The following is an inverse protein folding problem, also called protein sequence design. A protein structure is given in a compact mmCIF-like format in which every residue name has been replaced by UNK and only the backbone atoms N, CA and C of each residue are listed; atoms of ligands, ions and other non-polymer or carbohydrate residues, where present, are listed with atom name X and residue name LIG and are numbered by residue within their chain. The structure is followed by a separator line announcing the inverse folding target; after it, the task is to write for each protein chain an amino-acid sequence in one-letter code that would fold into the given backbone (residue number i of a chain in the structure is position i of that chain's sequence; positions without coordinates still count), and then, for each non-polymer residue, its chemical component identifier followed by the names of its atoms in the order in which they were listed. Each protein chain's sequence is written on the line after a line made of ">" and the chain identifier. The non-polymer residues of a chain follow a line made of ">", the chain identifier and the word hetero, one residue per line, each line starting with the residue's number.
data_IF_412941740508
#
_entry.id   IF_412941740508
#
_cell.length_a   1.000
_cell.length_b   1.000
_cell.length_c   1.000
_cell.angle_alpha   90.00
_cell.angle_beta   90.00
_cell.angle_gamma   90.00
#
_symmetry.space_group_name_H-M   'P 1'
#
loop_
_entity.id
_entity.type
_entity.pdbx_description
1 polymer ?
#
# COMPACT_ATOMS: atom_id res chain seq x y z
N UNK A 1 27.79 44.85 14.30
CA UNK A 1 26.52 43.90 14.70
C UNK A 1 25.24 44.52 13.77
N UNK A 2 24.94 43.89 12.60
CA UNK A 2 24.21 44.35 11.48
C UNK A 2 22.89 44.06 11.95
N UNK A 3 21.30 44.63 12.11
CA UNK A 3 20.29 44.13 12.19
C UNK A 3 19.30 44.07 10.61
N UNK A 4 19.50 42.63 10.74
CA UNK A 4 18.77 41.95 9.33
C UNK A 4 17.26 42.18 9.84
N UNK A 5 16.57 42.53 9.07
CA UNK A 5 15.23 43.15 9.45
C UNK A 5 14.32 42.26 9.72
N UNK A 6 13.70 41.85 10.26
CA UNK A 6 12.88 40.95 10.40
C UNK A 6 12.25 40.80 9.51
N UNK A 7 11.27 41.91 9.46
CA UNK A 7 10.31 42.35 8.30
C UNK A 7 10.60 41.93 6.54
N UNK A 8 11.81 41.44 6.62
CA UNK A 8 12.50 40.88 5.04
C UNK A 8 12.44 39.43 5.24
N UNK A 9 12.08 38.67 6.25
CA UNK A 9 12.23 36.90 6.41
C UNK A 9 10.12 36.57 6.73
N UNK A 10 9.81 37.49 6.51
CA UNK A 10 7.92 37.33 6.72
C UNK A 10 7.60 37.91 5.42
N UNK A 11 8.08 38.19 4.56
CA UNK A 11 7.60 38.47 2.59
C UNK A 11 7.87 36.90 2.06
N UNK A 12 7.38 36.29 2.35
CA UNK A 12 7.16 34.94 1.65
C UNK A 12 7.68 35.53 0.29
N UNK A 13 8.40 35.19 -0.58
CA UNK A 13 8.39 35.23 -2.43
C UNK A 13 7.08 34.58 -3.18
N UNK A 14 6.10 35.15 -3.17
CA UNK A 14 5.07 35.41 -4.43
C UNK A 14 5.27 34.25 -4.91
N UNK A 15 6.98 34.23 -6.38
CA UNK A 15 7.43 32.75 -6.74
C UNK A 15 7.58 31.82 -5.97
N UNK A 16 8.24 31.84 -4.43
CA UNK A 16 8.22 30.31 -4.06
C UNK A 16 6.96 29.99 -3.66
N UNK A 17 5.73 30.84 -3.06
CA UNK A 17 4.10 30.28 -2.78
C UNK A 17 3.36 29.36 -4.35
N UNK A 18 4.52 30.15 -5.09
CA UNK A 18 3.59 29.51 -6.71
C UNK A 18 3.82 28.13 -6.59
N UNK A 19 5.34 28.01 -6.18
CA UNK A 19 6.07 26.75 -6.41
C UNK A 19 5.73 25.63 -5.67
N UNK A 20 5.05 25.79 -4.38
CA UNK A 20 4.96 24.43 -3.12
C UNK A 20 2.88 23.93 -3.96
N UNK A 21 2.56 24.47 -4.45
CA UNK A 21 1.40 24.25 -4.99
C UNK A 21 1.04 23.34 -6.35
N UNK A 22 2.05 23.60 -6.98
CA UNK A 22 2.43 23.14 -7.60
C UNK A 22 2.97 21.86 -7.52
N UNK A 23 4.10 21.72 -7.14
CA UNK A 23 4.80 20.69 -5.96
C UNK A 23 3.97 19.46 -5.59
N UNK A 24 2.66 20.14 -4.63
CA UNK A 24 1.67 19.39 -3.98
C UNK A 24 1.15 18.66 -5.01
N UNK A 25 0.34 19.71 -6.12
CA UNK A 25 -0.46 18.91 -7.40
C UNK A 25 0.04 17.99 -7.78
N UNK A 26 1.49 17.77 -8.15
CA UNK A 26 2.35 16.95 -9.08
C UNK A 26 2.77 15.59 -8.17
N UNK A 27 2.41 15.95 -6.59
CA UNK A 27 2.75 14.50 -6.01
C UNK A 27 1.48 14.10 -5.22
N UNK A 28 0.71 14.55 -5.00
CA UNK A 28 -0.83 14.29 -5.00
C UNK A 28 -0.68 12.65 -5.14
N UNK A 29 -0.63 12.31 -5.84
CA UNK A 29 -0.68 10.83 -6.21
C UNK A 29 -0.29 9.70 -4.94
N UNK A 30 0.72 10.66 -4.38
CA UNK A 30 1.76 9.84 -3.04
C UNK A 30 1.07 10.08 -1.38
N UNK A 31 0.62 12.14 -2.04
CA UNK A 31 0.62 12.35 -0.70
C UNK A 31 -0.93 11.85 0.12
N UNK A 32 -1.99 12.09 -0.93
CA UNK A 32 -3.25 11.58 -0.80
C UNK A 32 -3.21 10.06 0.18
N UNK A 33 -2.41 9.34 -0.34
CA UNK A 33 -2.94 7.79 0.21
C UNK A 33 -1.71 7.80 1.65
N UNK A 34 -0.77 8.33 1.56
CA UNK A 34 -0.20 8.61 2.84
C UNK A 34 -0.64 8.79 3.98
N UNK A 35 -1.52 10.37 3.53
CA UNK A 35 -2.38 11.17 4.82
C UNK A 35 -3.73 10.08 4.90
N UNK A 36 -4.18 9.94 4.58
CA UNK A 36 -5.08 8.59 4.68
C UNK A 36 -5.16 7.43 5.29
N UNK A 37 -3.88 6.82 4.64
CA UNK A 37 -3.33 6.17 6.06
C UNK A 37 -3.10 6.00 7.46
N UNK A 38 -2.37 7.39 7.25
CA UNK A 38 -1.78 7.89 8.50
C UNK A 38 -3.01 8.24 9.34
N UNK A 39 -3.94 8.68 9.06
CA UNK A 39 -5.39 8.90 9.38
C UNK A 39 -5.79 7.90 10.06
N UNK A 40 -6.17 7.06 9.39
CA UNK A 40 -6.79 5.63 9.64
C UNK A 40 -5.96 5.07 10.89
N UNK A 41 -4.60 5.39 10.73
CA UNK A 41 -3.56 4.38 12.43
C UNK A 41 -3.62 5.18 13.59
N UNK A 42 -4.02 6.49 13.40
CA UNK A 42 -4.27 7.88 13.93
C UNK A 42 -5.46 7.28 15.15
N UNK A 43 -6.69 7.26 14.08
CA UNK A 43 -7.90 6.63 14.34
C UNK A 43 -8.17 5.43 15.36
N UNK A 44 -7.66 4.36 14.30
CA UNK A 44 -7.63 3.09 15.08
C UNK A 44 -6.94 3.38 16.31
N UNK A 45 -5.18 4.32 16.77
CA UNK A 45 -4.98 4.01 17.91
C UNK A 45 -5.46 4.85 19.46
N UNK A 46 -6.36 5.38 18.57
CA UNK A 46 -7.46 6.20 19.64
C UNK A 46 -8.67 5.36 20.05
N UNK A 47 -8.62 4.26 19.60
CA UNK A 47 -10.27 2.94 19.72
C UNK A 47 -9.64 1.87 20.59
N UNK A 48 -8.53 1.53 19.58
CA UNK A 48 -8.47 0.21 20.26
C UNK A 48 -7.47 0.08 21.28
N UNK A 49 -7.99 0.19 22.31
CA UNK A 49 -6.98 0.07 23.69
C UNK A 49 -6.39 -1.42 23.73
N UNK A 50 -5.41 -1.27 23.33
CA UNK A 50 -4.21 -2.61 23.42
C UNK A 50 -4.29 -3.63 22.95
N UNK A 51 -4.93 -4.01 21.80
CA UNK A 51 -5.43 -5.20 20.99
C UNK A 51 -3.27 -5.38 20.34
N UNK A 52 -3.07 -6.27 20.05
CA UNK A 52 -2.18 -7.18 19.67
C UNK A 52 -2.80 -7.13 18.24
N UNK A 53 -1.84 -6.70 16.75
CA UNK A 53 -2.36 -6.68 15.71
C UNK A 53 -2.17 -7.70 15.10
N UNK A 54 -2.18 -8.90 14.34
CA UNK A 54 -2.32 -9.95 13.94
C UNK A 54 -0.87 -9.93 13.51
N UNK A 55 -0.82 -8.98 12.47
CA UNK A 55 0.70 -9.30 11.38
C UNK A 55 1.85 -8.43 11.88
N UNK A 56 1.93 -7.24 12.58
CA UNK A 56 2.75 -6.23 13.21
C UNK A 56 3.26 -6.63 14.65
N UNK A 57 2.77 -8.42 15.04
CA UNK A 57 3.14 -8.67 16.17
C UNK A 57 3.26 -7.38 17.52
N UNK A 58 4.14 -6.93 18.29
CA UNK A 58 4.22 -6.25 19.01
C UNK A 58 4.65 -4.83 18.53
N UNK A 59 4.47 -4.33 17.07
CA UNK A 59 5.25 -3.01 16.40
C UNK A 59 3.97 -2.35 16.59
N UNK A 60 3.52 -1.23 17.41
CA UNK A 60 2.65 -0.29 17.32
C UNK A 60 2.32 -0.16 15.86
N UNK A 61 1.20 -0.22 15.20
CA UNK A 61 0.83 0.19 14.09
C UNK A 61 1.00 1.84 14.05
N UNK A 62 0.74 2.77 14.46
CA UNK A 62 0.58 4.38 14.09
C UNK A 62 2.24 4.37 14.01
N UNK A 63 3.33 4.45 14.62
CA UNK A 63 4.66 5.20 14.18
C UNK A 63 5.14 3.95 13.02
N UNK A 64 4.54 2.37 12.67
CA UNK A 64 4.76 2.08 11.29
C UNK A 64 4.34 2.57 10.10
N UNK A 65 3.05 3.02 10.24
CA UNK A 65 2.11 3.89 9.65
C UNK A 65 2.74 5.34 9.16
N UNK A 66 3.14 5.51 9.71
CA UNK A 66 3.74 7.30 10.14
C UNK A 66 4.94 7.25 9.08
N UNK A 67 6.07 6.22 9.54
CA UNK A 67 7.44 6.15 8.82
C UNK A 67 7.00 5.61 7.43
N UNK A 68 6.02 4.49 7.02
CA UNK A 68 5.76 4.18 5.98
C UNK A 68 5.03 5.13 5.01
N UNK A 69 4.39 5.81 5.64
CA UNK A 69 3.86 6.96 5.04
C UNK A 69 4.70 8.75 4.58
N UNK A 70 5.98 8.73 5.34
CA UNK A 70 7.02 9.14 5.13
C UNK A 70 8.09 9.13 4.49
N UNK A 71 7.94 7.60 4.33
CA UNK A 71 9.09 7.39 2.98
C UNK A 71 8.19 7.21 1.68
N UNK A 72 6.89 6.84 1.29
CA UNK A 72 6.44 6.61 0.27
C UNK A 72 6.53 7.65 -0.16
N UNK A 73 6.34 8.69 -0.16
CA UNK A 73 6.83 10.35 -0.58
C UNK A 73 7.78 10.73 -1.66
N UNK A 74 9.37 10.33 -0.48
CA UNK A 74 10.43 10.67 -1.13
C UNK A 74 10.72 9.49 -2.36
N UNK A 75 10.11 8.05 -2.08
CA UNK A 75 10.52 7.16 -2.80
C UNK A 75 9.79 6.96 -4.03
N UNK A 76 8.27 7.75 -3.84
CA UNK A 76 7.23 7.89 -5.30
C UNK A 76 8.42 8.74 -6.25
N UNK A 77 8.65 9.73 -5.44
CA UNK A 77 9.53 11.18 -6.40
C UNK A 77 10.36 10.73 -7.02
N UNK A 78 11.56 10.14 -6.28
CA UNK A 78 12.48 9.19 -6.54
C UNK A 78 12.60 8.36 -7.59
N UNK A 79 11.53 7.47 -7.90
CA UNK A 79 11.21 6.46 -8.86
C UNK A 79 10.99 6.58 -9.66
N UNK A 80 9.90 8.01 -9.93
CA UNK A 80 9.25 9.17 -11.08
C UNK A 80 10.59 9.45 -11.68
N UNK A 81 11.66 10.70 -11.10
CA UNK A 81 12.74 10.94 -11.67
C UNK A 81 13.67 10.11 -12.35
N UNK A 82 13.29 8.47 -12.31
CA UNK A 82 14.31 7.38 -12.75
C UNK A 82 13.63 6.89 -13.86
N UNK A 83 12.44 7.48 -13.98
CA UNK A 83 10.98 7.25 -15.42
C UNK A 83 10.58 5.65 -14.99
N UNK A 84 10.44 5.25 -13.62
CA UNK A 84 9.91 3.77 -13.16
C UNK A 84 8.39 4.90 -12.31
N UNK A 85 7.43 4.35 -13.14
CA UNK A 85 5.73 4.69 -11.96
C UNK A 85 5.23 5.32 -13.29
N UNK A 86 4.11 5.76 -13.13
CA UNK A 86 3.11 6.80 -14.10
C UNK A 86 3.97 8.19 -14.40
N UNK A 87 4.31 8.73 -15.50
CA UNK A 87 4.52 10.08 -15.97
C UNK A 87 3.84 10.77 -14.91
N UNK A 88 2.00 10.60 -15.37
CA UNK A 88 1.36 11.57 -14.74
C UNK A 88 0.23 10.80 -14.08
N UNK A 89 -0.67 11.41 -12.20
CA UNK A 89 -1.39 10.46 -12.09
C UNK A 89 -2.97 9.71 -12.74
N UNK A 90 -3.27 8.63 -13.20
CA UNK A 90 -4.19 8.73 -14.06
C UNK A 90 -5.51 9.64 -13.14
N UNK A 91 -6.29 10.21 -14.13
CA UNK A 91 -7.33 10.76 -14.09
C UNK A 91 -8.30 9.59 -13.06
N UNK A 92 -9.29 10.39 -11.95
CA UNK A 92 -10.06 9.45 -11.34
C UNK A 92 -11.44 9.60 -12.18
N UNK A 93 -11.75 8.80 -12.47
CA UNK A 93 -13.56 8.34 -13.05
C UNK A 93 -14.39 7.29 -12.04
N UNK A 94 -15.93 7.41 -12.63
CA UNK A 94 -16.67 6.22 -12.05
C UNK A 94 -16.32 5.11 -12.62
N UNK A 95 -16.11 5.61 -13.67
CA UNK A 95 -15.52 3.70 -14.93
C UNK A 95 -14.34 3.56 -14.19
N UNK A 96 -13.57 3.99 -13.48
CA UNK A 96 -12.12 3.50 -13.14
C UNK A 96 -11.97 2.90 -11.99
N UNK A 97 -12.62 3.81 -11.38
CA UNK A 97 -12.97 3.00 -9.98
C UNK A 97 -13.83 1.53 -9.60
N UNK A 98 -14.79 1.32 -10.41
CA UNK A 98 -15.29 0.32 -10.65
C UNK A 98 -14.45 -1.08 -11.77
N UNK A 99 -13.72 -0.20 -12.50
CA UNK A 99 -12.80 -1.34 -13.13
C UNK A 99 -11.35 -1.78 -11.91
N UNK A 100 -11.25 -0.75 -11.11
CA UNK A 100 -10.10 -1.24 -10.00
C UNK A 100 -10.97 -2.36 -8.75
N UNK A 101 -12.06 -1.93 -8.27
CA UNK A 101 -12.82 -2.38 -7.39
C UNK A 101 -13.14 -3.90 -8.51
N UNK A 102 -14.05 -3.87 -9.55
CA UNK A 102 -14.14 -5.21 -10.16
C UNK A 102 -12.81 -6.51 -10.09
N UNK A 103 -11.87 -5.76 -10.38
CA UNK A 103 -10.17 -6.91 -10.57
C UNK A 103 -9.65 -6.68 -9.15
N UNK A 104 -9.76 -5.72 -8.44
CA UNK A 104 -9.09 -6.56 -6.55
C UNK A 104 -10.07 -7.47 -6.74
N UNK A 105 -11.66 -7.57 -6.73
CA UNK A 105 -12.52 -8.72 -6.19
C UNK A 105 -12.07 -9.88 -7.02
N UNK A 106 -12.63 -10.06 -8.46
CA UNK A 106 -11.70 -10.77 -9.06
C UNK A 106 -10.10 -11.33 -8.59
N UNK A 107 -9.46 -10.60 -7.70
CA UNK A 107 -8.19 -11.48 -7.43
C UNK A 107 -8.40 -12.20 -5.72
N UNK A 108 -9.27 -11.53 -5.57
CA UNK A 108 -9.55 -11.93 -3.63
C UNK A 108 -10.73 -13.03 -4.13
N UNK A 109 -11.23 -13.67 -5.40
CA UNK A 109 -11.87 -15.26 -5.57
C UNK A 109 -10.62 -16.28 -4.98
N UNK A 110 -9.61 -16.18 -5.75
CA UNK A 110 -8.45 -17.24 -5.33
C UNK A 110 -8.35 -17.38 -3.82
N UNK A 111 -8.10 -16.78 -3.09
CA UNK A 111 -7.82 -16.85 -2.06
C UNK A 111 -9.22 -17.28 -0.82
N UNK A 112 -10.23 -16.69 -1.48
CA UNK A 112 -11.68 -17.06 -0.46
C UNK A 112 -12.05 -18.97 -1.81
N UNK A 113 -11.65 -19.20 -2.62
CA UNK A 113 -11.07 -20.56 -3.24
C UNK A 113 -10.79 -21.93 -2.41
N UNK A 114 -9.42 -21.30 -1.94
CA UNK A 114 -8.49 -21.92 -1.28
C UNK A 114 -8.66 -21.81 0.15
N UNK A 115 -9.32 -20.75 0.52
CA UNK A 115 -10.30 -20.85 1.82
C UNK A 115 -11.56 -21.74 2.69
N UNK A 116 -12.07 -21.70 1.15
CA UNK A 116 -13.37 -23.07 1.56
C UNK A 116 -12.43 -24.46 0.61
N UNK A 117 -11.64 -24.53 0.27
CA UNK A 117 -10.98 -26.11 -0.02
C UNK A 117 -10.52 -26.21 1.10
N UNK A 118 -9.75 -25.44 2.00
CA UNK A 118 -8.37 -25.62 2.49
C UNK A 118 -8.25 -24.31 3.94
N UNK A 119 -8.91 -24.25 4.90
CA UNK A 119 -9.58 -22.99 5.70
C UNK A 119 -7.91 -22.76 6.36
N UNK A 120 -8.10 -21.24 6.37
CA UNK A 120 -7.04 -20.43 6.82
C UNK A 120 -7.52 -20.53 8.39
N UNK A 121 -6.28 -20.05 9.40
CA UNK A 121 -6.84 -19.82 10.63
C UNK A 121 -7.84 -18.88 11.04
N UNK A 122 -8.79 -19.20 12.02
CA UNK A 122 -9.62 -18.51 12.48
C UNK A 122 -9.84 -17.19 12.02
N UNK A 123 -8.73 -16.53 13.27
CA UNK A 123 -8.50 -15.28 13.22
C UNK A 123 -7.30 -14.28 12.50
N UNK A 124 -7.55 -14.92 11.24
CA UNK A 124 -6.58 -14.47 10.10
C UNK A 124 -6.68 -12.96 9.72
N UNK A 125 -8.40 -12.82 9.92
CA UNK A 125 -8.85 -11.77 10.17
C UNK A 125 -8.90 -10.66 10.89
N UNK A 126 -8.60 -9.14 11.04
CA UNK A 126 -9.34 -8.54 12.22
C UNK A 126 -10.83 -8.49 11.90
N UNK A 127 -11.35 -8.34 13.09
CA UNK A 127 -12.98 -8.07 13.21
C UNK A 127 -13.42 -6.65 12.82
N UNK A 128 -14.34 -6.32 12.45
CA UNK A 128 -15.16 -5.38 12.76
C UNK A 128 -15.44 -4.47 14.11
N UNK A 129 -15.11 -3.48 14.11
CA UNK A 129 -15.09 -2.06 13.24
C UNK A 129 -13.63 -2.40 13.04
N UNK A 130 -12.64 -2.63 13.99
CA UNK A 130 -11.61 -2.02 13.98
C UNK A 130 -10.56 -2.78 12.40
N UNK A 131 -11.09 -3.32 11.46
CA UNK A 131 -10.83 -3.67 9.81
C UNK A 131 -10.78 -2.15 9.09
N UNK A 132 -11.80 -1.62 9.33
CA UNK A 132 -12.05 -0.46 8.03
C UNK A 132 -11.02 0.31 8.81
N UNK A 133 -10.23 0.34 9.38
CA UNK A 133 -9.17 1.62 9.90
C UNK A 133 -7.79 0.92 9.41
N UNK A 134 -7.50 -0.60 10.32
CA UNK A 134 -6.72 -1.06 9.96
C UNK A 134 -6.06 -1.23 8.56
N UNK A 135 -7.11 -2.02 7.63
CA UNK A 135 -6.79 -2.42 6.36
C UNK A 135 -6.26 -1.23 5.38
N UNK A 136 -7.18 -0.02 5.18
CA UNK A 136 -6.30 1.20 5.09
C UNK A 136 -5.10 1.72 4.65
N UNK A 137 -4.69 1.34 6.92
CA UNK A 137 -2.96 1.73 7.29
C UNK A 137 -2.00 0.88 6.52
N UNK A 138 -2.94 -0.77 6.93
CA UNK A 138 -1.65 -1.65 6.54
C UNK A 138 -1.63 -1.73 5.18
N UNK A 139 -2.41 -1.34 4.47
CA UNK A 139 -2.51 -0.87 2.31
C UNK A 139 -1.05 -0.26 2.47
N UNK A 140 -1.04 1.16 3.11
CA UNK A 140 0.05 1.89 2.72
C UNK A 140 1.76 1.31 3.39
N UNK A 141 1.68 0.92 4.47
CA UNK A 141 2.52 -0.39 4.81
C UNK A 141 2.92 -0.91 3.46
N UNK A 142 2.17 -2.01 3.20
CA UNK A 142 2.20 -3.00 2.38
C UNK A 142 3.41 -2.24 0.82
N UNK A 143 2.44 -1.53 0.43
CA UNK A 143 2.67 -1.54 -0.93
C UNK A 143 4.26 0.02 -0.97
N UNK A 144 4.59 0.46 0.28
CA UNK A 144 5.81 1.36 0.41
C UNK A 144 6.96 0.18 1.21
N UNK A 145 6.79 -0.60 2.18
CA UNK A 145 7.76 -1.45 2.29
C UNK A 145 8.04 -2.95 1.13
N UNK A 146 7.02 -3.47 0.22
CA UNK A 146 7.55 -4.33 -0.42
C UNK A 146 7.33 -3.97 -1.80
N UNK A 147 7.00 -3.11 -2.16
CA UNK A 147 6.88 -2.33 -3.13
C UNK A 147 7.76 -1.17 -3.85
N UNK A 148 7.15 -0.22 -3.25
CA UNK A 148 8.55 1.00 -3.91
C UNK A 148 9.67 1.11 -2.92
N UNK A 149 9.82 0.32 -1.24
CA UNK A 149 11.03 0.52 -1.17
C UNK A 149 12.33 -0.55 -1.92
N UNK A 150 12.02 -1.62 -2.32
CA UNK A 150 12.71 -2.80 -2.82
C UNK A 150 12.78 -2.06 -4.24
N UNK A 151 11.78 -1.80 -4.97
CA UNK A 151 11.85 -1.13 -6.36
C UNK A 151 12.83 0.11 -6.46
N UNK A 152 12.87 1.12 -5.52
CA UNK A 152 13.92 2.45 -5.43
C UNK A 152 15.29 1.75 -5.02
N UNK A 153 15.24 0.63 -4.42
CA UNK A 153 16.43 0.30 -3.99
C UNK A 153 17.02 -0.67 -4.92
N UNK A 154 16.41 -1.29 -5.85
CA UNK A 154 17.28 -1.61 -6.92
C UNK A 154 17.40 -0.70 -8.21
N UNK A 155 16.27 0.21 -8.28
CA UNK A 155 16.40 1.44 -9.51
C UNK A 155 17.96 2.49 -8.86
N UNK A 156 18.22 2.06 -7.60
CA UNK A 156 19.37 3.50 -7.39
C UNK A 156 20.58 2.41 -7.54
N UNK A 157 20.81 1.08 -7.36
CA UNK A 157 21.63 0.31 -7.60
C UNK A 157 22.16 0.04 -9.63
N UNK A 158 20.55 -0.08 -10.61
CA UNK A 158 20.73 -0.40 -11.31
C UNK A 158 20.95 0.76 -12.56
N UNK A 159 21.73 0.44 -13.57
CA UNK A 159 22.39 1.85 -14.51
C UNK A 159 21.23 2.46 -14.75
N UNK A 160 20.96 4.08 -14.94
CA UNK A 160 20.54 4.68 -15.81
C UNK A 160 19.63 4.48 -17.59
N UNK A 161 18.61 3.79 -17.18
CA UNK A 161 17.65 3.41 -18.60
C UNK A 161 17.46 2.45 -18.53
N UNK A 162 17.75 1.51 -17.83
CA UNK A 162 17.04 -0.15 -17.40
C UNK A 162 15.54 0.27 -17.12
N UNK A 163 15.56 -1.02 -18.02
CA UNK A 163 14.00 -1.16 -18.57
C UNK A 163 12.93 -1.31 -17.06
N UNK A 164 12.10 -0.35 -16.65
CA UNK A 164 11.46 -0.63 -14.88
C UNK A 164 11.00 -2.20 -14.72
N UNK A 165 10.38 -2.70 -16.11
CA UNK A 165 9.92 -4.88 -16.01
C UNK A 165 10.96 -4.94 -15.28
N UNK A 166 12.48 -5.57 -15.72
CA UNK A 166 13.53 -6.02 -14.97
C UNK A 166 13.55 -5.78 -13.43
N UNK A 167 13.23 -4.36 -13.32
CA UNK A 167 13.36 -4.04 -11.65
C UNK A 167 11.87 -4.45 -10.70
N UNK A 168 11.49 -4.77 -11.96
CA UNK A 168 9.98 -5.01 -11.28
C UNK A 168 10.18 -6.77 -11.02
N UNK A 169 10.02 -7.50 -11.50
CA UNK A 169 10.67 -8.51 -11.74
C UNK A 169 10.93 -9.51 -10.35
N UNK A 170 11.57 -9.22 -9.67
CA UNK A 170 12.40 -9.61 -8.34
C UNK A 170 11.36 -8.96 -7.59
N UNK A 171 11.05 -7.89 -7.25
CA UNK A 171 10.09 -6.87 -6.44
C UNK A 171 8.48 -7.93 -5.95
N UNK A 172 8.44 -8.53 -7.49
CA UNK A 172 7.16 -9.13 -7.44
C UNK A 172 6.77 -10.37 -5.98
N UNK A 173 7.61 -11.03 -5.45
CA UNK A 173 8.27 -11.92 -5.05
C UNK A 173 8.41 -11.56 -3.57
N UNK A 174 8.80 -10.00 -3.38
CA UNK A 174 9.61 -9.84 -2.12
C UNK A 174 8.25 -10.18 -1.20
N UNK A 175 7.09 -9.59 -0.90
CA UNK A 175 5.49 -9.93 -0.38
C UNK A 175 5.15 -11.20 -0.23
N UNK A 176 4.97 -12.42 -1.08
CA UNK A 176 4.91 -13.94 -1.14
C UNK A 176 6.03 -14.36 -0.12
N UNK A 177 7.04 -14.19 -0.67
CA UNK A 177 8.48 -14.88 0.49
C UNK A 177 8.69 -14.31 1.78
N UNK A 178 7.93 -13.10 2.00
CA UNK A 178 8.06 -12.97 3.29
C UNK A 178 6.78 -13.31 3.89
N UNK A 179 5.64 -13.73 3.44
CA UNK A 179 4.25 -14.18 4.06
C UNK A 179 4.87 -15.68 4.35
N UNK A 180 5.70 -16.35 3.53
CA UNK A 180 6.09 -17.88 3.28
C UNK A 180 7.16 -17.71 4.70
N UNK A 181 7.61 -16.93 5.34
CA UNK A 181 9.19 -16.80 5.57
C UNK A 181 8.26 -16.46 7.39
N UNK A 182 6.92 -15.67 7.49
CA UNK A 182 6.91 -15.48 8.66
C UNK A 182 5.04 -15.87 8.81
N UNK A 183 4.47 -16.33 7.90
CA UNK A 183 3.17 -16.82 8.50
C UNK A 183 3.41 -18.15 8.55
N UNK A 184 2.92 -19.25 9.73
CA UNK A 184 2.84 -20.27 9.92
C UNK A 184 1.58 -21.12 9.24
N UNK A 185 1.70 -21.19 7.82
CA UNK A 185 0.54 -22.58 7.10
C UNK A 185 1.78 -23.55 6.73
N UNK A 186 0.99 -24.78 5.82
CA UNK A 186 1.03 -25.60 5.38
C UNK A 186 1.69 -25.50 4.40
N UNK A 187 2.56 -26.46 4.06
CA UNK A 187 3.55 -26.35 2.51
C UNK A 187 2.39 -26.14 1.28
N UNK A 188 1.71 -26.74 1.09
CA UNK A 188 0.44 -26.42 0.15
C UNK A 188 -0.03 -24.96 0.25
N UNK A 189 -0.74 -25.01 1.58
CA UNK A 189 -1.38 -23.49 1.27
C UNK A 189 0.05 -22.24 1.57
N UNK A 190 0.97 -22.56 1.58
CA UNK A 190 1.90 -21.49 1.46
C UNK A 190 2.05 -21.44 0.03
N UNK A 191 2.32 -22.51 -0.93
CA UNK A 191 2.44 -22.59 -2.36
C UNK A 191 1.24 -21.62 -3.10
N UNK A 192 -0.25 -21.78 -2.40
CA UNK A 192 -0.93 -21.45 -3.30
C UNK A 192 -1.22 -19.57 -2.90
N UNK A 193 -0.97 -19.20 -1.42
CA UNK A 193 -0.22 -17.89 -1.28
C UNK A 193 0.14 -17.16 -1.88
N UNK A 194 1.69 -17.87 -2.72
CA UNK A 194 2.50 -17.25 -3.16
C UNK A 194 1.87 -17.28 -4.36
N UNK A 195 1.47 -18.01 -5.08
CA UNK A 195 0.57 -17.91 -6.33
C UNK A 195 -0.40 -16.84 -6.54
N UNK A 196 -1.16 -16.74 -4.94
CA UNK A 196 -2.67 -15.41 -4.79
C UNK A 196 -1.33 -14.09 -5.17
N UNK A 197 -0.73 -14.06 -4.06
CA UNK A 197 0.14 -12.30 -4.00
C UNK A 197 1.05 -12.18 -4.91
N UNK A 198 1.82 -13.29 -5.38
CA UNK A 198 2.05 -13.09 -6.74
C UNK A 198 1.72 -11.98 -7.68
N UNK A 199 0.33 -12.91 -8.10
CA UNK A 199 -0.65 -12.54 -8.87
C UNK A 199 -1.45 -10.97 -8.42
N UNK A 200 -1.44 -10.92 -7.53
CA UNK A 200 -1.50 -9.53 -6.66
C UNK A 200 -0.84 -8.56 -7.17
N UNK A 201 0.74 -9.13 -6.77
CA UNK A 201 1.78 -8.10 -7.09
C UNK A 201 1.97 -7.55 -8.28
N UNK A 202 2.18 -8.29 -9.36
CA UNK A 202 2.27 -7.99 -10.60
C UNK A 202 1.29 -7.19 -11.27
N UNK A 203 0.00 -7.54 -10.58
CA UNK A 203 -1.11 -6.35 -11.19
C UNK A 203 -1.25 -5.22 -10.52
N UNK A 204 -0.07 -5.03 -9.30
CA UNK A 204 -0.56 -3.58 -8.65
C UNK A 204 1.08 -2.78 -9.11
N UNK A 205 2.26 -3.97 -9.68
CA UNK A 205 3.05 -3.01 -10.01
C UNK A 205 2.93 -2.91 -11.32
N UNK A 206 2.01 -3.72 -11.91
CA UNK A 206 1.47 -2.97 -13.45
C UNK A 206 1.00 -1.64 -13.60
N UNK A 207 -0.22 -1.76 -12.44
CA UNK A 207 -1.01 -0.55 -11.98
C UNK A 207 -0.30 0.37 -11.95
N UNK A 208 0.90 0.41 -11.11
CA UNK A 208 1.67 1.66 -10.78
C UNK A 208 2.81 2.23 -12.12
N UNK A 209 3.03 1.20 -13.24
CA UNK A 209 3.59 1.51 -13.76
C UNK A 209 2.78 2.88 -14.76
N UNK A 210 1.52 2.47 -15.20
CA UNK A 210 0.35 2.79 -15.91
C UNK A 210 -0.32 3.77 -15.56
N UNK A 211 -0.71 3.95 -13.92
CA UNK A 211 -1.37 4.59 -13.35
C UNK A 211 -1.07 5.54 -12.16
N UNK A 212 0.08 4.90 -11.54
CA UNK A 212 0.36 5.67 -10.15
C UNK A 212 -0.03 4.74 -9.19
N UNK A 213 0.73 5.25 -7.45
CA UNK A 213 0.70 4.66 -6.50
C UNK A 213 -0.70 4.44 -6.30
N UNK A 214 -1.89 5.75 -6.37
CA UNK A 214 -3.11 5.75 -5.71
C UNK A 214 -4.11 4.34 -6.47
N UNK A 215 -3.54 4.04 -7.73
CA UNK A 215 -4.20 3.08 -8.59
C UNK A 215 -3.84 1.58 -8.00
N UNK A 216 -2.46 1.42 -7.43
CA UNK A 216 -2.04 0.56 -7.08
C UNK A 216 -2.58 0.66 -5.24
N UNK A 217 -2.74 1.21 -4.56
CA UNK A 217 -3.32 1.61 -3.54
C UNK A 217 -4.89 1.07 -3.72
N UNK A 218 -5.48 1.44 -4.20
CA UNK A 218 -7.14 1.59 -4.69
C UNK A 218 -7.53 0.06 -5.36
N UNK A 219 -6.49 -0.42 -5.68
CA UNK A 219 -6.51 -2.21 -6.06
C UNK A 219 -6.58 -2.40 -4.63
N UNK A 220 -5.33 -2.83 -4.06
CA UNK A 220 -5.19 -3.53 -2.38
C UNK A 220 -6.77 -3.11 -1.51
N UNK A 221 -7.39 -1.68 -1.53
CA UNK A 221 -7.95 -1.54 -0.87
C UNK A 221 -9.70 -2.77 -1.52
N UNK A 222 -9.57 -2.74 -2.73
CA UNK A 222 -10.71 -3.72 -3.43
C UNK A 222 -10.60 -4.58 -2.70
N UNK A 223 -9.04 -5.41 -3.15
CA UNK A 223 -9.01 -6.62 -2.85
C UNK A 223 -9.34 -7.05 -0.94
N UNK A 224 -8.79 -5.95 -0.03
CA UNK A 224 -9.11 -6.32 1.14
C UNK A 224 -10.74 -5.53 1.88
N UNK A 225 -11.11 -5.21 0.96
CA UNK A 225 -12.39 -5.13 1.03
C UNK A 225 -13.24 -6.27 0.87
N UNK A 226 -12.75 -7.20 -0.04
CA UNK A 226 -13.52 -8.60 -0.40
C UNK A 226 -13.29 -9.29 0.66
N UNK A 227 -11.38 -9.48 0.31
CA UNK A 227 -11.40 -10.87 1.07
C UNK A 227 -10.97 -10.72 2.60
N UNK A 228 -10.59 -9.45 2.90
CA UNK A 228 -10.23 -9.25 5.10
C UNK A 228 -11.39 -9.00 5.45
N UNK A 229 -12.46 -8.24 5.00
CA UNK A 229 -13.70 -8.03 5.46
C UNK A 229 -15.06 -8.50 5.12
N UNK A 230 -15.60 -8.48 3.88
CA UNK A 230 -16.58 -9.00 4.19
C UNK A 230 -16.15 -10.45 3.64
N UNK A 231 -15.16 -11.48 3.27
CA UNK A 231 -15.06 -13.03 3.47
C UNK A 231 -14.86 -13.05 4.92
N UNK A 232 -14.10 -12.46 5.19
CA UNK A 232 -13.57 -12.71 6.56
C UNK A 232 -14.52 -12.53 7.65
N UNK A 233 -15.58 -11.46 7.51
CA UNK A 233 -16.95 -11.87 8.29
C UNK A 233 -17.62 -13.23 7.78
N UNK A 234 -18.12 -13.50 6.91
CA UNK A 234 -18.43 -14.54 6.18
C UNK A 234 -18.48 -16.15 6.66
N UNK A 235 -17.00 -15.96 6.34
CA UNK A 235 -16.23 -17.24 6.87
C UNK A 235 -16.67 -17.80 8.11
N UNK A 236 -16.64 -17.02 9.05
CA UNK A 236 -16.84 -17.16 10.09
C UNK A 236 -17.73 -18.54 10.29
N UNK A 237 -18.93 -18.32 10.37
CA UNK A 237 -20.31 -19.22 10.48
C UNK A 237 -20.01 -20.29 9.56
N UNK A 238 -19.69 -20.04 8.53
CA UNK A 238 -19.87 -20.88 7.22
C UNK A 238 -18.41 -22.16 7.72
N UNK A 239 -17.56 -21.74 7.70
CA UNK A 239 -16.11 -22.64 8.22
C UNK A 239 -16.17 -23.28 9.61
N UNK A 240 -16.25 -22.05 10.71
CA UNK A 240 -16.11 -22.60 11.83
C UNK A 240 -17.66 -22.88 12.67
N UNK A 241 -18.67 -23.14 12.57
CA UNK A 241 -19.75 -23.22 13.22
C UNK A 241 -19.90 -24.45 13.15
#
# INVERSE_FOLDING_TARGET
>A
MTGVNAKRLLRADPAAMKDWRTTLARNRDYLLPAAAGCVCAALLSMVSRGEELPVLGRSPLLPVTLAAALLAVPLGIFLRTRSIGAAAPARVTVRRIFALAAMGAALALLPIAIDLALPFPRDLNLPLPGALLFYPAIAVVAETVFHLGPLALLALMAPRGTPAVRLMLPVILVEPLFQILFMPLDAVQSWLVVGNVGAVSVTQLWLFQRYGFSAMIGLRLAFYLVWHIAWGTVRLPILFA
#
